data_IF_974724711921
#
_entry.id   IF_974724711921
#
_cell.length_a   1.000
_cell.length_b   1.000
_cell.length_c   1.000
_cell.angle_alpha   90.00
_cell.angle_beta   90.00
_cell.angle_gamma   90.00
#
_symmetry.space_group_name_H-M   'P 1'
#
loop_
_entity.id
_entity.type
_entity.pdbx_description
1 polymer ?
#
# COMPACT_ATOMS: atom_id res chain seq x y z
N UNK A 1 -27.50 2.67 -5.69
CA UNK A 1 -25.88 3.18 -6.13
C UNK A 1 -25.71 2.10 -6.87
N UNK A 2 -25.37 1.51 -8.24
CA UNK A 2 -24.87 0.63 -8.67
C UNK A 2 -22.96 0.58 -8.49
N UNK A 3 -22.53 0.17 -7.68
CA UNK A 3 -20.83 0.39 -6.93
C UNK A 3 -20.56 -0.58 -7.61
N UNK A 4 -19.91 -0.63 -8.58
CA UNK A 4 -19.03 -1.28 -9.36
C UNK A 4 -17.46 -1.61 -9.36
N UNK A 5 -17.26 -2.52 -8.02
CA UNK A 5 -15.81 -2.79 -7.62
C UNK A 5 -15.63 -4.14 -8.05
N UNK A 6 -13.82 -3.33 -8.32
CA UNK A 6 -13.36 -4.33 -9.07
C UNK A 6 -12.05 -5.04 -8.25
N UNK A 7 -11.66 -6.22 -8.04
CA UNK A 7 -10.43 -6.94 -6.89
C UNK A 7 -9.46 -7.40 -7.77
N UNK A 8 -8.94 -6.23 -8.67
CA UNK A 8 -8.05 -6.40 -9.43
C UNK A 8 -6.24 -6.41 -8.61
N UNK A 9 -5.32 -7.23 -8.87
CA UNK A 9 -4.58 -6.52 -8.12
C UNK A 9 -3.74 -5.59 -8.44
N UNK A 10 -3.07 -4.71 -7.43
CA UNK A 10 -2.77 -3.28 -7.49
C UNK A 10 -3.45 -2.23 -8.01
N UNK A 11 -5.15 -2.94 -7.82
CA UNK A 11 -6.18 -1.59 -7.52
C UNK A 11 -6.09 -0.66 -6.31
N UNK A 12 -5.41 0.60 -6.28
CA UNK A 12 -5.03 0.99 -4.59
C UNK A 12 -7.01 1.88 -4.54
N UNK A 13 -7.86 1.63 -5.09
CA UNK A 13 -9.05 2.41 -4.78
C UNK A 13 -10.08 1.17 -5.06
N UNK A 14 -9.91 -0.30 -5.49
CA UNK A 14 -10.97 -1.24 -5.53
C UNK A 14 -12.17 -0.60 -6.67
N UNK A 15 -11.93 0.53 -7.61
CA UNK A 15 -13.06 0.73 -8.40
C UNK A 15 -12.33 0.83 -10.26
N UNK A 16 -13.54 0.48 -10.64
CA UNK A 16 -13.10 0.29 -11.88
C UNK A 16 -13.11 1.78 -13.06
N UNK A 17 -11.54 1.87 -13.00
CA UNK A 17 -11.46 3.35 -13.80
C UNK A 17 -9.98 3.38 -14.14
N UNK A 18 -10.03 3.57 -15.72
CA UNK A 18 -8.70 3.69 -16.60
C UNK A 18 -7.71 4.21 -15.70
N UNK A 19 -7.19 5.04 -14.59
CA UNK A 19 -6.33 5.62 -13.68
C UNK A 19 -5.97 4.54 -13.16
N UNK A 20 -6.62 4.20 -12.05
CA UNK A 20 -6.47 3.15 -11.51
C UNK A 20 -6.19 1.65 -11.58
N UNK A 21 -6.61 1.10 -12.76
CA UNK A 21 -6.50 -0.29 -13.38
C UNK A 21 -4.40 -0.41 -13.51
N UNK A 22 -4.86 -1.67 -12.88
CA UNK A 22 -3.53 -2.39 -12.45
C UNK A 22 -2.66 -3.44 -13.44
N UNK A 23 -3.53 -3.54 -14.66
CA UNK A 23 -3.09 -4.37 -15.69
C UNK A 23 -2.75 -3.25 -17.77
N UNK A 24 -3.39 -2.71 -17.31
CA UNK A 24 -3.28 -1.74 -18.91
C UNK A 24 -2.31 -0.81 -18.34
N UNK A 25 -1.68 -0.54 -17.37
CA UNK A 25 -1.08 0.66 -17.42
C UNK A 25 0.63 0.12 -17.38
N UNK A 26 1.57 0.22 -17.82
CA UNK A 26 3.17 0.24 -17.98
C UNK A 26 3.47 0.51 -17.09
N UNK A 27 3.28 1.47 -16.10
CA UNK A 27 3.49 1.63 -14.64
C UNK A 27 2.37 1.80 -13.45
N UNK A 28 2.16 0.17 -12.89
CA UNK A 28 1.53 0.43 -11.55
C UNK A 28 2.33 0.23 -10.12
N UNK A 29 1.07 0.71 -9.23
CA UNK A 29 1.45 1.02 -7.65
C UNK A 29 0.38 0.34 -7.36
N UNK A 30 0.94 -1.29 -6.40
CA UNK A 30 -0.03 -1.52 -5.45
C UNK A 30 0.28 -1.35 -3.56
N UNK A 31 -0.53 -1.29 -3.13
CA UNK A 31 0.20 -1.76 -1.43
C UNK A 31 -0.32 -3.16 -0.92
N UNK A 32 -0.15 -3.47 0.07
CA UNK A 32 -0.42 -5.11 -0.19
C UNK A 32 -0.06 -5.54 1.62
N UNK A 33 -0.37 -6.15 2.45
CA UNK A 33 -0.05 -6.20 3.81
C UNK A 33 0.93 -7.65 3.72
N UNK A 34 2.08 -7.39 4.61
CA UNK A 34 3.11 -8.47 4.68
C UNK A 34 2.46 -9.52 5.04
N UNK A 35 3.30 -10.37 4.83
CA UNK A 35 2.63 -12.06 5.27
C UNK A 35 2.71 -11.83 6.97
N UNK A 36 3.87 -11.18 7.50
CA UNK A 36 3.74 -11.23 9.17
C UNK A 36 3.18 -10.38 9.61
N UNK A 37 1.85 -9.72 9.01
CA UNK A 37 1.32 -8.80 9.39
C UNK A 37 1.97 -7.29 10.03
N UNK A 38 2.86 -7.12 10.06
CA UNK A 38 3.82 -6.29 10.91
C UNK A 38 4.51 -5.41 9.33
N UNK A 39 3.87 -5.21 8.64
CA UNK A 39 4.03 -4.05 8.09
C UNK A 39 3.54 -3.95 6.20
N UNK A 40 3.65 -3.22 5.48
CA UNK A 40 3.28 -2.74 4.01
C UNK A 40 3.82 -2.98 3.16
N UNK A 41 3.80 -3.87 2.18
CA UNK A 41 4.78 -4.09 1.06
C UNK A 41 4.04 -2.81 -0.21
N UNK A 42 5.19 -2.24 -0.96
CA UNK A 42 4.77 -1.71 -2.05
C UNK A 42 5.13 -2.69 -3.33
N UNK A 43 4.11 -2.78 -3.96
CA UNK A 43 3.95 -3.53 -5.34
C UNK A 43 4.40 -2.16 -6.66
N UNK A 44 5.44 -2.20 -7.65
CA UNK A 44 5.42 -1.78 -8.19
C UNK A 44 6.14 -2.31 -9.49
N UNK A 45 5.25 -1.99 -10.77
CA UNK A 45 5.88 -2.69 -12.05
C UNK A 45 7.09 -2.03 -12.57
N UNK A 46 7.95 -3.07 -13.46
CA UNK A 46 9.01 -2.51 -14.05
C UNK A 46 8.82 -1.97 -15.74
N UNK A 47 9.07 -0.93 -15.73
CA UNK A 47 8.79 -0.29 -17.34
C UNK A 47 9.43 -1.73 -17.97
N UNK A 48 10.41 -2.38 -18.03
CA UNK A 48 11.29 -3.30 -18.33
C UNK A 48 10.76 -4.63 -18.32
N UNK A 49 10.35 -5.30 -19.51
CA UNK A 49 9.51 -6.93 -19.28
C UNK A 49 8.25 -6.85 -19.14
N UNK A 50 7.49 -5.99 -19.92
CA UNK A 50 6.11 -6.18 -19.23
C UNK A 50 5.12 -7.37 -20.15
N UNK A 51 5.80 -8.18 -20.54
CA UNK A 51 5.39 -9.35 -21.19
C UNK A 51 6.00 -10.94 -20.34
N UNK A 52 6.75 -10.23 -19.30
CA UNK A 52 7.20 -11.45 -18.40
C UNK A 52 6.67 -11.07 -16.89
N UNK A 53 5.17 -11.53 -16.71
CA UNK A 53 4.14 -10.76 -15.63
C UNK A 53 5.59 -11.75 -14.22
N UNK A 54 6.01 -13.30 -14.31
CA UNK A 54 6.57 -13.64 -12.84
C UNK A 54 7.73 -12.13 -13.14
N UNK A 55 8.51 -11.80 -13.71
CA UNK A 55 9.44 -10.73 -13.37
C UNK A 55 9.53 -9.25 -13.73
N UNK A 56 7.96 -8.65 -13.86
CA UNK A 56 7.69 -6.92 -14.33
C UNK A 56 7.12 -6.97 -12.80
N UNK A 57 7.06 -7.49 -11.65
CA UNK A 57 6.44 -6.73 -10.14
C UNK A 57 8.04 -7.10 -9.58
N UNK A 58 8.00 -6.03 -8.52
CA UNK A 58 8.66 -5.40 -7.61
C UNK A 58 8.02 -5.10 -6.46
N UNK A 59 8.70 -5.86 -5.32
CA UNK A 59 7.90 -5.94 -4.14
C UNK A 59 9.10 -5.55 -3.20
N UNK A 60 8.29 -4.33 -2.92
CA UNK A 60 9.34 -4.03 -1.53
C UNK A 60 8.88 -3.73 0.12
N UNK A 61 9.07 -4.59 0.87
CA UNK A 61 8.27 -4.63 2.12
C UNK A 61 9.27 -3.88 3.30
N UNK A 62 8.10 -3.00 3.61
CA UNK A 62 8.31 -1.89 4.39
C UNK A 62 7.67 -2.05 5.97
N UNK A 63 8.97 -2.41 6.68
CA UNK A 63 8.38 -3.10 7.92
C UNK A 63 8.98 -1.84 9.43
N UNK A 64 9.15 -0.62 8.77
CA UNK A 64 9.84 0.25 9.86
C UNK A 64 7.90 0.79 10.41
N UNK A 65 8.54 2.03 10.92
CA UNK A 65 7.10 2.84 11.32
C UNK A 65 6.03 3.52 10.52
N UNK A 66 5.39 4.38 10.48
CA UNK A 66 4.37 4.80 10.31
C UNK A 66 5.12 5.68 9.56
N UNK A 67 5.50 7.03 9.62
CA UNK A 67 6.18 8.01 9.59
C UNK A 67 6.78 8.02 8.49
N UNK A 68 7.59 6.89 8.75
CA UNK A 68 9.19 6.48 8.11
C UNK A 68 7.95 5.58 6.40
N UNK A 69 7.57 4.58 6.60
CA UNK A 69 6.41 3.96 5.62
C UNK A 69 5.83 4.91 4.69
N UNK A 70 5.36 5.88 5.35
CA UNK A 70 4.44 6.75 4.18
C UNK A 70 5.63 7.86 3.40
N UNK A 71 6.71 8.09 4.17
CA UNK A 71 7.73 8.77 3.48
C UNK A 71 8.48 8.27 2.24
N UNK A 72 8.74 6.62 2.91
CA UNK A 72 9.09 6.14 1.41
C UNK A 72 7.99 6.09 0.21
N UNK A 73 6.81 5.94 1.04
CA UNK A 73 6.08 5.63 -0.62
C UNK A 73 5.62 6.97 -1.10
N UNK A 74 5.69 8.03 -0.53
CA UNK A 74 5.79 9.43 -0.75
C UNK A 74 7.55 10.04 -2.28
N UNK A 75 8.60 9.20 -1.74
CA UNK A 75 9.58 9.87 -2.11
C UNK A 75 9.49 8.42 -3.18
N UNK A 76 9.15 7.21 -2.92
CA UNK A 76 9.39 6.39 -4.61
C UNK A 76 8.61 6.55 -5.35
N UNK A 77 7.58 7.85 -5.63
CA UNK A 77 6.64 7.38 -6.27
C UNK A 77 6.83 9.44 -6.97
N UNK A 78 6.89 9.80 -6.03
CA UNK A 78 7.34 11.63 -6.26
C UNK A 78 9.05 11.58 -6.88
N UNK A 79 9.77 11.10 -6.44
CA UNK A 79 10.94 11.89 -6.18
C UNK A 79 11.84 10.96 -7.67
N UNK A 80 11.30 9.76 -7.75
CA UNK A 80 11.70 8.97 -9.37
C UNK A 80 10.63 9.43 -9.99
N UNK A 81 9.86 10.21 -10.36
CA UNK A 81 8.59 10.95 -11.48
C UNK A 81 8.18 9.32 -11.61
N UNK A 82 7.45 8.72 -11.08
CA UNK A 82 7.30 7.31 -11.56
C UNK A 82 6.11 7.56 -11.66
N UNK A 83 4.93 7.71 -10.64
CA UNK A 83 3.28 7.76 -10.78
C UNK A 83 2.54 9.04 -9.36
N UNK A 84 3.20 10.07 -9.84
CA UNK A 84 2.72 11.34 -9.03
C UNK A 84 1.22 10.96 -8.46
N UNK A 85 0.47 10.98 -8.87
CA UNK A 85 -0.95 10.76 -9.75
C UNK A 85 -1.68 10.38 -8.52
N UNK A 86 -1.00 8.91 -8.23
CA UNK A 86 -1.44 7.95 -7.57
C UNK A 86 -0.58 7.80 -5.45
N UNK A 87 0.14 9.09 -5.35
CA UNK A 87 0.56 9.32 -4.27
C UNK A 87 -0.03 9.25 -3.31
N UNK A 88 -1.08 10.18 -3.68
CA UNK A 88 -2.62 10.12 -1.98
C UNK A 88 -3.08 8.68 -1.91
N UNK A 89 -3.67 8.04 -3.07
CA UNK A 89 -4.03 6.69 -3.12
C UNK A 89 -3.60 5.54 -2.18
N UNK A 90 -2.12 5.19 -2.53
CA UNK A 90 -0.67 4.61 -2.01
C UNK A 90 -0.71 4.94 -0.36
N UNK A 91 -0.76 6.38 0.52
CA UNK A 91 -0.57 6.66 1.41
C UNK A 91 -1.94 6.70 1.97
N UNK A 92 -2.84 6.67 1.47
CA UNK A 92 -4.52 6.31 2.49
C UNK A 92 -4.45 4.75 2.19
N UNK A 93 -4.40 4.24 1.48
CA UNK A 93 -4.36 2.41 1.39
C UNK A 93 -3.34 2.25 2.53
N UNK A 94 -2.03 2.81 2.52
CA UNK A 94 -1.08 2.23 3.33
C UNK A 94 -1.61 2.48 5.35
N UNK A 95 -2.25 3.70 5.34
CA UNK A 95 -2.89 4.13 5.96
C UNK A 95 -4.41 2.83 6.98
N UNK A 96 -4.90 2.82 5.87
CA UNK A 96 -6.06 1.35 6.26
C UNK A 96 -5.73 0.51 6.88
N UNK A 97 -4.68 -0.40 5.60
CA UNK A 97 -4.02 -1.72 5.95
C UNK A 97 -3.29 -1.59 7.60
N UNK A 98 -3.26 -0.55 8.16
CA UNK A 98 -2.25 -0.50 9.00
C UNK A 98 -3.86 -0.48 10.20
N UNK A 99 -4.58 0.56 9.97
CA UNK A 99 -5.95 0.48 10.84
C UNK A 99 -6.53 -0.77 11.24
N UNK A 100 -6.67 -1.33 9.73
CA UNK A 100 -6.88 -3.03 9.70
C UNK A 100 -6.62 -3.96 10.73
N UNK A 101 -5.02 -3.42 11.34
CA UNK A 101 -4.42 -4.25 12.40
C UNK A 101 -5.37 -4.88 13.67
N UNK A 102 -5.35 -5.82 14.20
CA UNK A 102 -6.69 -6.51 15.26
C UNK A 102 -5.86 -5.48 16.45
N UNK A 103 -6.84 -4.49 16.77
CA UNK A 103 -6.52 -4.32 17.95
C UNK A 103 -6.51 -4.82 19.52
N UNK A 104 -5.32 -5.19 20.09
CA UNK A 104 -4.90 -5.72 21.26
C UNK A 104 -5.30 -4.75 22.11
N UNK A 105 -6.43 -5.56 22.67
CA UNK A 105 -7.22 -4.53 23.50
C UNK A 105 -5.61 -4.69 25.29
N UNK A 106 -5.20 -3.71 25.33
CA UNK A 106 -4.48 -3.49 26.35
C UNK A 106 -5.77 -3.04 27.34
N UNK A 107 -5.59 -3.99 28.28
CA UNK A 107 -6.32 -3.81 29.70
C UNK A 107 -5.29 -2.62 30.40
N UNK A 108 -5.83 -1.79 30.17
CA UNK A 108 -5.37 -0.52 31.23
C UNK A 108 -5.03 -1.37 33.13
N UNK A 109 -4.56 -2.14 33.07
CA UNK A 109 -3.76 -1.77 34.70
C UNK A 109 -3.45 -0.58 34.88
N UNK A 110 -4.31 0.22 35.51
CA UNK A 110 -4.17 1.42 36.16
C UNK A 110 -2.99 0.95 37.40
N UNK A 111 -1.94 1.14 37.09
CA UNK A 111 -1.08 1.40 38.47
C UNK A 111 -1.32 2.19 39.37
N UNK A 112 -1.76 1.67 40.47
CA UNK A 112 -2.26 2.20 41.74
C UNK A 112 -1.11 3.00 42.33
N UNK A 113 -0.96 4.22 42.62
CA UNK A 113 0.09 5.25 43.01
C UNK A 113 0.24 4.49 44.29
N UNK A 114 0.98 3.53 45.65
CA UNK A 114 1.03 3.72 46.32
C UNK A 114 1.40 5.19 47.32
N UNK A 115 0.46 5.39 48.38
CA UNK A 115 0.84 6.48 49.13
C UNK A 115 2.09 6.28 49.83
#
# INVERSE_FOLDING_TARGET
SNDFFFQEPNNLKSRNSFRYNGLIHSKTVGVEQTKDGKGVVLVTRKGKGLQKPNKSLTKVELKRGPRKTIAVIRNSLKANNYRRDLVNSAVRTCAILKSQKPVVIKSRTRSAKKK
#
